data_IF_087847491782
#
_entry.id   IF_087847491782
#
_cell.length_a   1.000
_cell.length_b   1.000
_cell.length_c   1.000
_cell.angle_alpha   90.00
_cell.angle_beta   90.00
_cell.angle_gamma   90.00
#
_symmetry.space_group_name_H-M   'P 1'
#
loop_
_entity.id
_entity.type
_entity.pdbx_description
1 polymer ?
#
# COMPACT_ATOMS: atom_id res chain seq x y z
N UNK A 1 33.69 -13.96 70.24
CA UNK A 1 33.38 -15.26 70.86
C UNK A 1 32.45 -16.24 69.84
N UNK A 2 33.11 -17.68 69.69
CA UNK A 2 33.92 -18.33 70.15
C UNK A 2 33.78 -19.28 68.69
N UNK A 3 34.64 -19.95 67.89
CA UNK A 3 34.88 -20.75 67.10
C UNK A 3 34.21 -21.92 67.39
N UNK A 4 33.98 -22.90 66.33
CA UNK A 4 34.85 -23.98 65.74
C UNK A 4 34.33 -24.44 64.63
N UNK A 5 34.98 -24.53 63.66
CA UNK A 5 35.91 -25.55 62.75
C UNK A 5 35.72 -26.79 63.35
N UNK A 6 35.51 -27.62 62.49
CA UNK A 6 35.19 -29.15 62.76
C UNK A 6 35.66 -29.49 61.18
N UNK A 7 36.98 -29.37 60.75
CA UNK A 7 37.49 -30.34 59.60
C UNK A 7 37.14 -31.95 59.87
N UNK A 8 36.01 -32.78 59.02
CA UNK A 8 35.94 -34.23 59.27
C UNK A 8 36.52 -34.42 57.68
N UNK A 9 37.57 -34.88 57.83
CA UNK A 9 38.26 -35.94 56.46
C UNK A 9 38.06 -37.10 56.65
N UNK A 10 37.29 -37.55 55.19
CA UNK A 10 36.96 -39.15 55.33
C UNK A 10 37.36 -39.22 54.01
N UNK A 11 37.93 -40.52 54.51
CA UNK A 11 38.79 -41.51 53.43
C UNK A 11 38.13 -41.81 51.54
N UNK A 12 38.61 -41.41 50.36
CA UNK A 12 38.18 -42.16 49.46
C UNK A 12 38.26 -43.71 49.65
N UNK A 13 36.99 -44.06 49.11
CA UNK A 13 36.65 -45.87 48.34
C UNK A 13 36.69 -45.58 46.85
N UNK A 14 37.65 -45.78 46.25
CA UNK A 14 37.17 -46.22 45.08
C UNK A 14 35.96 -47.53 44.29
N UNK A 15 35.07 -47.23 43.87
CA UNK A 15 34.30 -48.23 43.08
C UNK A 15 34.21 -47.82 41.66
N UNK A 16 35.35 -48.11 41.31
CA UNK A 16 35.00 -47.94 39.65
C UNK A 16 33.24 -48.62 39.22
N UNK A 17 32.76 -47.91 38.37
CA UNK A 17 31.80 -47.91 37.32
C UNK A 17 31.47 -46.74 36.68
N UNK A 18 31.67 -47.07 35.38
CA UNK A 18 31.90 -45.94 34.11
C UNK A 18 30.81 -44.82 34.32
N UNK A 19 31.69 -43.98 33.94
CA UNK A 19 30.64 -42.76 33.99
C UNK A 19 30.22 -42.93 32.55
N UNK A 20 28.92 -42.96 32.40
CA UNK A 20 28.25 -43.26 30.90
C UNK A 20 29.49 -41.83 30.62
N UNK A 21 29.45 -42.17 28.85
CA UNK A 21 29.41 -41.08 28.33
C UNK A 21 28.48 -40.41 28.22
N UNK A 22 28.61 -38.84 28.57
CA UNK A 22 27.57 -38.00 28.19
C UNK A 22 27.17 -37.93 27.08
N UNK A 23 25.68 -38.32 26.98
CA UNK A 23 24.97 -37.94 25.71
C UNK A 23 25.18 -36.63 25.17
N UNK A 24 26.23 -37.19 23.71
CA UNK A 24 26.18 -36.27 22.69
C UNK A 24 24.48 -35.84 22.64
N UNK A 25 23.91 -34.89 23.10
CA UNK A 25 23.01 -33.72 22.93
C UNK A 25 22.81 -33.43 21.35
N UNK A 26 22.17 -34.75 20.78
CA UNK A 26 21.96 -34.27 18.64
C UNK A 26 22.22 -33.17 18.64
N UNK A 27 22.82 -32.39 18.72
CA UNK A 27 22.75 -30.37 18.07
C UNK A 27 22.37 -30.66 16.65
N UNK A 28 21.28 -31.26 16.62
CA UNK A 28 20.56 -30.87 15.17
C UNK A 28 19.48 -29.89 15.28
N UNK A 29 19.97 -28.95 15.18
CA UNK A 29 19.82 -27.54 14.61
C UNK A 29 17.49 -27.51 14.21
N UNK A 30 17.19 -27.06 15.22
CA UNK A 30 15.63 -27.11 15.28
C UNK A 30 15.20 -26.71 13.42
N UNK A 31 14.07 -27.12 13.42
CA UNK A 31 13.66 -26.74 12.16
C UNK A 31 13.29 -25.25 11.95
N UNK A 32 13.69 -24.58 10.75
CA UNK A 32 13.37 -22.83 10.90
C UNK A 32 11.97 -22.60 10.45
N UNK A 33 10.63 -23.14 11.13
CA UNK A 33 9.74 -23.15 10.55
C UNK A 33 9.12 -21.73 10.47
N UNK A 34 9.46 -20.79 11.68
CA UNK A 34 9.11 -19.12 12.19
C UNK A 34 9.82 -18.03 10.70
N UNK A 35 11.19 -18.56 10.72
CA UNK A 35 11.90 -18.10 9.50
C UNK A 35 11.13 -18.43 8.02
N UNK A 36 10.80 -19.69 7.54
CA UNK A 36 10.25 -20.33 6.88
C UNK A 36 8.86 -19.47 6.73
N UNK A 37 8.03 -19.50 6.83
CA UNK A 37 6.34 -19.03 6.88
C UNK A 37 6.94 -17.40 7.22
N UNK A 38 7.58 -17.01 7.47
CA UNK A 38 7.78 -15.05 7.46
C UNK A 38 8.43 -14.71 6.41
N UNK A 39 9.42 -15.28 5.60
CA UNK A 39 10.31 -15.25 4.42
C UNK A 39 9.05 -15.37 3.30
N UNK A 40 8.60 -16.70 3.42
CA UNK A 40 7.17 -16.05 2.08
C UNK A 40 5.97 -15.39 2.49
N UNK A 41 5.61 -15.39 3.81
CA UNK A 41 4.41 -13.90 3.87
C UNK A 41 4.95 -12.46 3.19
N UNK A 42 6.74 -12.55 3.38
CA UNK A 42 7.25 -11.01 2.86
C UNK A 42 7.21 -10.99 1.80
N UNK A 43 7.71 -12.17 1.08
CA UNK A 43 7.05 -12.81 -0.52
C UNK A 43 6.27 -12.11 -0.84
N UNK A 44 4.77 -12.87 -0.57
CA UNK A 44 3.63 -12.54 -0.68
C UNK A 44 3.32 -10.90 -0.89
N UNK A 45 3.51 -10.07 0.07
CA UNK A 45 3.12 -8.82 0.16
C UNK A 45 3.60 -7.69 -0.81
N UNK A 46 5.20 -8.13 -1.16
CA UNK A 46 5.86 -7.73 -1.82
C UNK A 46 5.12 -8.05 -3.46
N UNK A 47 4.89 -9.00 -3.53
CA UNK A 47 4.37 -9.42 -5.21
C UNK A 47 2.68 -9.17 -5.10
N UNK A 48 2.06 -8.89 -3.85
CA UNK A 48 0.62 -8.42 -3.79
C UNK A 48 0.50 -7.04 -4.39
N UNK A 49 1.89 -6.38 -4.25
CA UNK A 49 2.45 -4.68 -4.28
C UNK A 49 2.89 -4.48 -5.51
N UNK A 50 3.70 -5.54 -6.36
CA UNK A 50 4.32 -5.48 -7.33
C UNK A 50 5.74 -4.42 -6.99
N UNK A 51 6.46 -4.88 -6.08
CA UNK A 51 7.07 -4.04 -5.36
C UNK A 51 8.51 -4.11 -5.97
N UNK A 52 8.39 -5.50 -6.68
CA UNK A 52 10.06 -5.84 -7.48
C UNK A 52 9.91 -4.75 -8.91
N UNK A 53 9.36 -4.11 -9.46
CA UNK A 53 8.88 -3.22 -10.26
C UNK A 53 10.22 -1.59 -9.77
N UNK A 54 10.07 -1.74 -8.52
CA UNK A 54 10.77 -0.37 -7.51
C UNK A 54 12.23 -0.95 -6.84
N UNK A 55 12.03 -2.05 -6.39
CA UNK A 55 13.00 -2.99 -5.91
C UNK A 55 13.65 -3.77 -6.63
N UNK A 56 14.15 -3.96 -7.92
CA UNK A 56 14.13 -5.33 -8.66
C UNK A 56 15.61 -5.92 -8.03
N UNK A 57 16.04 -5.75 -7.78
CA UNK A 57 18.25 -5.89 -7.40
C UNK A 57 17.69 -6.43 -6.16
N UNK A 58 17.09 -6.17 -4.51
CA UNK A 58 16.99 -6.44 -3.49
C UNK A 58 15.75 -7.78 -3.70
N UNK A 59 14.61 -7.34 -4.43
CA UNK A 59 13.82 -8.61 -4.87
C UNK A 59 14.50 -9.58 -5.62
N UNK A 60 15.21 -9.70 -6.21
CA UNK A 60 16.19 -10.70 -7.07
C UNK A 60 16.75 -11.31 -6.36
N UNK A 61 17.62 -10.62 -4.84
CA UNK A 61 18.30 -11.34 -3.97
C UNK A 61 17.53 -12.58 -2.67
N UNK A 62 16.67 -11.45 -2.45
CA UNK A 62 15.51 -12.10 -1.43
C UNK A 62 14.81 -13.19 -2.09
N UNK A 63 14.98 -13.44 -3.49
CA UNK A 63 14.05 -14.71 -3.73
C UNK A 63 15.33 -15.43 -4.24
N UNK A 64 16.47 -15.67 -4.70
CA UNK A 64 17.53 -16.15 -4.55
C UNK A 64 17.83 -16.90 -3.00
N UNK A 65 17.84 -16.35 -1.63
CA UNK A 65 18.26 -16.44 -0.46
C UNK A 65 16.39 -17.48 0.02
N UNK A 66 15.48 -17.04 -0.44
CA UNK A 66 14.70 -17.72 -0.24
C UNK A 66 14.26 -19.20 -0.88
N UNK A 67 15.41 -19.12 -2.41
CA UNK A 67 15.38 -20.48 -2.71
C UNK A 67 16.37 -21.62 -2.08
N UNK A 68 17.31 -20.46 -1.60
CA UNK A 68 18.48 -21.44 -0.79
C UNK A 68 17.98 -21.93 0.12
N UNK A 69 17.24 -21.21 1.21
CA UNK A 69 16.55 -21.72 2.31
C UNK A 69 15.70 -22.60 2.02
N UNK A 70 14.77 -22.72 1.11
CA UNK A 70 13.70 -23.79 0.70
C UNK A 70 14.80 -25.24 0.51
N UNK A 71 15.95 -25.22 -0.20
CA UNK A 71 16.72 -25.88 -0.99
C UNK A 71 17.34 -26.99 0.52
N UNK A 72 17.60 -26.35 1.61
CA UNK A 72 17.99 -26.64 2.63
C UNK A 72 17.15 -27.09 3.55
N UNK A 73 15.88 -26.66 3.43
CA UNK A 73 14.77 -27.52 4.63
C UNK A 73 14.74 -28.32 4.90
N UNK A 74 15.07 -28.67 6.19
CA UNK A 74 14.97 -30.37 6.59
C UNK A 74 15.70 -31.28 6.54
N UNK A 75 16.87 -30.47 5.64
CA UNK A 75 18.03 -31.79 5.42
C UNK A 75 19.37 -30.60 6.05
N UNK A 76 19.99 -29.57 5.85
CA UNK A 76 20.26 -28.56 6.75
C UNK A 76 19.59 -27.70 7.18
N UNK A 77 19.04 -27.94 8.89
CA UNK A 77 18.16 -26.13 9.22
C UNK A 77 19.31 -25.17 9.46
N UNK A 78 20.53 -26.12 10.15
CA UNK A 78 21.30 -24.24 10.36
C UNK A 78 21.53 -23.51 8.99
N UNK A 79 21.90 -24.35 7.62
CA UNK A 79 22.62 -23.26 6.84
C UNK A 79 20.34 -23.07 6.06
N UNK A 80 20.09 -23.45 6.47
CA UNK A 80 18.18 -23.23 5.88
C UNK A 80 17.93 -21.82 6.67
N UNK A 81 18.15 -22.19 8.23
CA UNK A 81 17.94 -20.88 8.75
C UNK A 81 18.63 -19.83 8.24
N UNK A 82 19.58 -19.75 8.14
CA UNK A 82 20.28 -18.65 7.72
C UNK A 82 20.08 -17.91 6.27
N UNK A 83 20.13 -18.87 5.41
CA UNK A 83 19.18 -18.49 4.47
C UNK A 83 18.03 -17.80 4.35
N UNK A 84 16.98 -18.07 5.35
CA UNK A 84 15.78 -17.93 5.36
C UNK A 84 16.06 -16.23 6.30
N UNK A 85 16.78 -15.88 7.03
CA UNK A 85 16.65 -15.02 7.44
C UNK A 85 17.75 -14.14 6.50
N UNK A 86 18.23 -14.40 5.89
CA UNK A 86 19.03 -13.16 4.33
C UNK A 86 17.78 -13.33 3.54
N UNK A 87 16.92 -14.39 3.90
CA UNK A 87 15.71 -13.73 3.01
C UNK A 87 14.44 -12.37 3.25
N UNK A 88 14.35 -12.47 4.28
CA UNK A 88 13.50 -12.02 5.15
C UNK A 88 14.42 -10.43 5.10
N UNK A 89 15.55 -10.46 5.74
CA UNK A 89 15.92 -8.58 5.23
C UNK A 89 16.45 -8.66 4.08
N UNK A 90 15.88 -9.42 2.70
CA UNK A 90 16.38 -8.98 1.63
C UNK A 90 14.69 -8.02 1.46
N UNK A 91 14.01 -8.86 1.64
CA UNK A 91 12.03 -8.10 1.63
C UNK A 91 12.31 -7.68 2.39
N UNK A 92 12.55 -7.20 3.43
CA UNK A 92 12.78 -5.99 4.09
C UNK A 92 13.22 -4.56 4.23
N UNK A 93 14.16 -4.54 3.02
CA UNK A 93 14.86 -3.48 1.62
C UNK A 93 13.93 -3.28 0.47
N UNK A 94 13.27 -5.05 0.47
CA UNK A 94 12.26 -4.37 -0.72
C UNK A 94 11.31 -3.47 -0.66
N UNK A 95 10.76 -4.28 0.44
CA UNK A 95 9.82 -2.95 1.19
C UNK A 95 9.83 -1.68 1.80
N UNK A 96 11.41 -1.54 2.24
CA UNK A 96 11.22 0.11 2.26
C UNK A 96 11.97 0.99 1.42
N UNK A 97 12.07 0.36 0.31
CA UNK A 97 12.42 0.97 -1.04
C UNK A 97 11.00 1.39 -1.89
N UNK A 98 10.40 0.08 -2.38
CA UNK A 98 9.57 0.22 -2.99
C UNK A 98 8.24 0.73 -2.26
N UNK A 99 8.08 0.69 -1.15
CA UNK A 99 6.21 1.40 -0.99
C UNK A 99 6.77 2.72 -0.69
N UNK A 100 7.64 3.04 -0.55
CA UNK A 100 8.37 4.92 -0.78
C UNK A 100 7.39 5.51 -2.11
N UNK A 101 8.32 4.30 -3.12
CA UNK A 101 8.01 4.99 -4.61
C UNK A 101 7.06 4.44 -5.16
N UNK A 102 6.12 3.37 -4.70
CA UNK A 102 5.01 3.02 -4.74
C UNK A 102 3.70 4.20 -4.49
N UNK A 103 4.09 4.72 -3.34
CA UNK A 103 3.19 5.44 -2.99
C UNK A 103 3.32 6.90 -3.06
N UNK A 104 4.71 7.37 -3.75
CA UNK A 104 4.37 8.28 -4.82
C UNK A 104 4.03 8.22 -5.94
N UNK A 105 4.26 7.39 -6.50
CA UNK A 105 2.94 7.19 -7.58
C UNK A 105 1.81 7.59 -7.78
N UNK A 106 1.57 6.64 -6.91
CA UNK A 106 -0.16 6.57 -6.48
C UNK A 106 -0.61 7.97 -6.12
N UNK A 107 0.07 9.06 -5.44
CA UNK A 107 -0.17 10.56 -5.11
C UNK A 107 0.35 11.09 -6.77
N UNK A 108 1.24 11.15 -7.27
CA UNK A 108 1.17 11.87 -8.73
C UNK A 108 -0.20 11.70 -9.42
N UNK A 109 -0.17 10.22 -9.74
CA UNK A 109 -1.74 9.45 -10.36
C UNK A 109 -2.73 10.23 -10.25
N UNK A 110 -3.02 10.51 -8.30
CA UNK A 110 -4.52 10.85 -7.98
C UNK A 110 -4.28 12.71 -7.95
N UNK A 111 -2.92 13.25 -7.83
CA UNK A 111 -2.99 14.82 -8.27
C UNK A 111 -3.84 14.82 -10.06
N UNK A 112 -2.71 14.50 -10.50
CA UNK A 112 -3.78 14.47 -12.22
C UNK A 112 -5.12 14.46 -12.53
N UNK A 113 -5.46 13.59 -12.21
CA UNK A 113 -7.24 13.48 -11.44
C UNK A 113 -7.80 15.13 -11.28
N UNK A 114 -6.61 15.24 -9.83
CA UNK A 114 -7.61 16.32 -9.26
C UNK A 114 -7.40 17.30 -9.95
N UNK A 115 -6.52 17.66 -10.80
CA UNK A 115 -6.03 19.05 -11.88
C UNK A 115 -6.94 18.86 -12.47
N UNK A 116 -7.45 17.33 -13.20
CA UNK A 116 -8.21 17.21 -14.06
C UNK A 116 -9.94 18.03 -13.95
N UNK A 117 -10.29 17.24 -12.33
CA UNK A 117 -11.37 17.69 -12.01
C UNK A 117 -11.67 18.99 -11.81
N UNK A 118 -10.95 19.63 -10.67
CA UNK A 118 -10.15 21.22 -10.95
C UNK A 118 -10.16 21.93 -12.19
N UNK A 119 -10.00 21.36 -13.25
CA UNK A 119 -9.88 22.08 -14.50
C UNK A 119 -11.19 22.16 -15.02
N UNK A 120 -12.01 21.63 -14.47
CA UNK A 120 -13.33 21.97 -15.15
C UNK A 120 -14.50 21.80 -14.09
N UNK A 121 -13.49 22.78 -12.80
CA UNK A 121 -14.30 23.83 -11.59
C UNK A 121 -15.23 22.58 -10.82
N UNK A 122 -15.23 21.49 -10.83
CA UNK A 122 -15.83 20.53 -9.98
C UNK A 122 -16.07 20.81 -8.72
N UNK A 123 -15.07 21.70 -7.51
CA UNK A 123 -15.01 22.05 -6.38
C UNK A 123 -16.00 23.17 -6.10
N UNK A 124 -16.39 23.51 -7.45
CA UNK A 124 -17.33 24.62 -7.53
C UNK A 124 -19.37 23.83 -7.29
N UNK A 125 -19.00 23.18 -8.54
CA UNK A 125 -20.29 22.40 -9.44
C UNK A 125 -20.79 21.23 -7.97
N UNK A 126 -19.90 20.55 -7.44
CA UNK A 126 -20.12 19.58 -6.71
C UNK A 126 -18.98 19.97 -5.62
N UNK A 127 -19.43 20.33 -4.85
CA UNK A 127 -18.59 20.72 -3.38
C UNK A 127 -18.85 20.17 -2.30
N UNK A 128 -19.42 19.16 -2.17
CA UNK A 128 -19.68 18.12 -0.87
C UNK A 128 -18.70 16.94 -1.61
N UNK A 129 -19.32 16.48 -3.03
CA UNK A 129 -18.15 15.03 -2.88
C UNK A 129 -16.96 15.90 -3.58
N UNK A 130 -16.57 16.47 -4.08
CA UNK A 130 -14.96 17.16 -4.03
C UNK A 130 -14.44 17.66 -2.38
N UNK A 131 -14.96 17.26 -1.24
CA UNK A 131 -14.64 17.82 -0.22
C UNK A 131 -14.47 16.14 1.17
N UNK A 132 -15.44 15.31 0.36
CA UNK A 132 -15.01 13.90 0.66
C UNK A 132 -13.92 13.27 -0.51
N UNK A 133 -13.66 13.22 -1.57
CA UNK A 133 -12.85 12.99 -1.98
C UNK A 133 -11.46 12.92 -1.62
N UNK A 134 -11.50 14.36 -1.49
CA UNK A 134 -10.28 15.29 -1.28
C UNK A 134 -9.84 15.02 0.52
N UNK A 135 -10.87 14.72 1.35
CA UNK A 135 -10.88 13.80 2.54
C UNK A 135 -9.99 12.61 2.93
N UNK A 136 -10.25 11.60 1.81
CA UNK A 136 -9.92 10.28 1.43
C UNK A 136 -8.23 10.91 0.58
N UNK A 137 -7.59 11.92 -0.19
CA UNK A 137 -6.45 12.01 -0.39
C UNK A 137 -5.72 12.67 0.79
N UNK A 138 -5.88 13.33 1.66
CA UNK A 138 -5.73 13.94 2.95
C UNK A 138 -5.36 13.04 3.73
N UNK A 139 -5.88 11.75 3.90
CA UNK A 139 -5.93 10.64 4.79
C UNK A 139 -4.77 9.96 4.12
N UNK A 140 -4.20 9.64 2.67
CA UNK A 140 -3.35 8.88 2.04
C UNK A 140 -2.03 9.35 2.53
N UNK A 141 -2.12 11.02 2.58
CA UNK A 141 -0.90 12.17 2.83
C UNK A 141 -0.90 11.56 4.16
N UNK A 142 -1.11 11.73 4.81
CA UNK A 142 -1.50 11.19 6.47
C UNK A 142 -0.44 9.90 6.36
N UNK A 143 -1.08 8.55 5.97
CA UNK A 143 -0.75 7.41 6.02
C UNK A 143 0.51 7.54 5.53
N UNK A 144 1.02 7.95 4.09
CA UNK A 144 2.46 7.82 3.51
C UNK A 144 3.14 8.88 4.93
N UNK A 145 2.96 10.01 5.51
CA UNK A 145 3.91 10.68 6.41
C UNK A 145 4.18 9.98 7.64
N UNK A 146 3.29 8.75 7.55
CA UNK A 146 3.35 7.86 9.47
C UNK A 146 3.98 6.99 8.63
N UNK A 147 4.52 6.32 7.48
CA UNK A 147 5.16 5.26 7.19
C UNK A 147 4.31 4.18 6.81
N UNK A 148 2.93 4.31 6.90
CA UNK A 148 1.60 3.63 6.82
C UNK A 148 1.47 3.23 5.19
N UNK A 149 2.63 2.73 4.59
CA UNK A 149 2.55 2.07 2.76
C UNK A 149 1.37 1.93 2.46
N UNK A 150 1.12 0.32 2.58
CA UNK A 150 -0.37 0.06 2.40
C UNK A 150 -1.33 0.54 2.41
N UNK A 151 -1.71 1.23 3.88
CA UNK A 151 -3.00 2.43 3.79
C UNK A 151 -2.68 3.53 3.08
N UNK A 152 -2.08 3.85 2.65
CA UNK A 152 -1.67 5.70 1.70
C UNK A 152 -2.08 4.79 0.37
N UNK A 153 -1.34 3.41 0.23
CA UNK A 153 -1.64 3.26 -1.54
C UNK A 153 -3.30 2.54 -1.62
N UNK A 154 -4.03 2.46 -0.40
CA UNK A 154 -5.47 2.09 -0.59
C UNK A 154 -6.27 3.37 -0.65
N UNK A 155 -5.53 4.49 0.16
CA UNK A 155 -6.67 5.56 -0.02
C UNK A 155 -6.28 6.47 -0.87
N UNK A 156 -5.12 6.53 -1.55
CA UNK A 156 -4.69 7.41 -2.86
C UNK A 156 -5.70 6.32 -3.74
N UNK A 157 -5.96 5.17 -4.00
CA UNK A 157 -6.55 4.26 -4.65
C UNK A 157 -7.98 4.74 -4.81
N UNK A 158 -8.84 5.27 -3.64
CA UNK A 158 -10.20 4.99 -3.00
C UNK A 158 -10.45 7.05 -3.65
N UNK A 159 -9.37 7.39 -3.30
CA UNK A 159 -9.27 8.89 -3.41
C UNK A 159 -9.04 8.95 -5.18
N UNK A 160 -8.27 8.65 -6.07
CA UNK A 160 -8.27 8.43 -7.38
C UNK A 160 -9.85 8.81 -7.93
N UNK A 161 -9.90 7.33 -7.56
CA UNK A 161 -11.58 6.97 -7.94
C UNK A 161 -12.80 7.80 -7.69
N UNK A 162 -12.84 8.79 -6.81
CA UNK A 162 -13.93 9.37 -6.13
C UNK A 162 -13.43 10.73 -7.04
N UNK A 163 -12.29 11.02 -6.93
CA UNK A 163 -11.70 12.23 -8.22
C UNK A 163 -12.08 11.64 -9.68
N UNK A 164 -11.95 10.75 -10.13
CA UNK A 164 -12.91 10.29 -11.68
C UNK A 164 -13.87 10.25 -11.64
N UNK A 165 -14.91 10.22 -10.14
CA UNK A 165 -16.45 9.45 -10.75
C UNK A 165 -17.15 11.38 -10.54
N UNK A 166 -16.07 12.47 -9.74
CA UNK A 166 -16.36 14.01 -9.37
C UNK A 166 -16.04 14.61 -11.06
N UNK A 167 -15.11 14.35 -11.52
CA UNK A 167 -14.93 14.50 -13.12
C UNK A 167 -16.25 14.31 -13.71
N UNK A 168 -16.66 12.91 -13.64
CA UNK A 168 -17.23 12.55 -15.28
C UNK A 168 -18.64 12.99 -14.88
N UNK A 169 -19.30 13.57 -13.51
CA UNK A 169 -20.77 13.91 -12.77
C UNK A 169 -20.63 15.15 -13.05
N UNK A 170 -19.34 16.27 -13.14
CA UNK A 170 -19.13 17.37 -13.19
C UNK A 170 -19.22 17.68 -14.89
N UNK A 171 -18.95 16.48 -15.46
CA UNK A 171 -18.85 16.95 -17.12
C UNK A 171 -19.87 17.23 -17.39
N UNK A 172 -20.82 15.84 -16.66
CA UNK A 172 -22.57 15.27 -17.34
C UNK A 172 -23.32 16.42 -16.92
N UNK A 173 -22.99 17.36 -15.47
CA UNK A 173 -23.83 18.30 -15.11
C UNK A 173 -23.38 19.44 -16.29
N UNK A 174 -22.47 19.76 -16.46
CA UNK A 174 -21.64 21.30 -17.73
C UNK A 174 -22.36 20.60 -18.84
N UNK A 175 -22.26 19.83 -19.30
CA UNK A 175 -23.03 19.48 -20.66
C UNK A 175 -24.25 19.16 -20.83
N UNK A 176 -24.82 19.07 -19.96
CA UNK A 176 -26.87 19.39 -19.80
C UNK A 176 -27.10 20.85 -19.29
N UNK A 177 -26.41 21.70 -18.40
CA UNK A 177 -26.79 22.95 -18.64
C UNK A 177 -26.33 23.85 -19.93
N UNK A 178 -25.51 23.48 -20.79
CA UNK A 178 -24.81 23.96 -21.75
C UNK A 178 -26.52 23.47 -22.96
N UNK A 179 -26.55 22.32 -23.04
CA UNK A 179 -28.25 21.82 -23.54
C UNK A 179 -28.95 22.90 -23.32
N UNK A 180 -29.40 23.14 -21.96
CA UNK A 180 -30.67 23.85 -21.54
C UNK A 180 -30.07 25.56 -21.49
N UNK A 181 -29.12 26.12 -22.05
CA UNK A 181 -28.44 27.65 -22.44
C UNK A 181 -29.03 27.59 -23.86
N UNK A 182 -28.68 26.11 -24.50
CA UNK A 182 -28.88 26.63 -25.70
C UNK A 182 -30.45 26.46 -26.72
N UNK A 183 -30.91 25.69 -25.98
CA UNK A 183 -32.40 25.65 -25.85
C UNK A 183 -33.27 26.57 -25.66
N UNK A 184 -32.56 27.54 -24.54
CA UNK A 184 -33.29 28.50 -24.27
C UNK A 184 -32.86 30.05 -25.60
N UNK A 185 -31.80 29.93 -25.32
CA UNK A 185 -31.63 30.49 -26.63
C UNK A 185 -32.09 30.89 -27.79
N UNK A 186 -32.52 29.08 -28.55
CA UNK A 186 -33.22 29.06 -29.47
C UNK A 186 -34.74 29.60 -29.50
N UNK A 187 -35.20 29.47 -27.96
CA UNK A 187 -36.50 29.81 -28.00
C UNK A 187 -36.55 31.22 -27.51
N UNK A 188 -35.63 32.45 -27.10
CA UNK A 188 -35.43 33.62 -27.07
C UNK A 188 -35.77 34.10 -28.37
N UNK A 189 -34.86 33.53 -29.54
CA UNK A 189 -35.02 34.19 -30.56
C UNK A 189 -36.00 34.02 -31.68
N UNK A 190 -36.67 33.01 -31.23
CA UNK A 190 -37.93 32.49 -32.04
C UNK A 190 -39.02 33.21 -31.17
N UNK A 191 -38.99 33.76 -29.69
CA UNK A 191 -39.80 34.37 -29.71
C UNK A 191 -39.70 36.04 -29.90
N UNK A 192 -38.40 36.70 -30.36
CA UNK A 192 -38.20 38.46 -30.77
C UNK A 192 -38.73 38.37 -32.30
N UNK A 193 -38.28 36.92 -32.85
CA UNK A 193 -38.69 37.32 -34.56
C UNK A 193 -40.48 37.30 -34.53
N UNK A 194 -41.16 36.21 -33.70
CA UNK A 194 -42.41 36.51 -33.69
C UNK A 194 -43.13 37.77 -33.21
N UNK A 195 -42.50 38.30 -32.07
CA UNK A 195 -43.11 39.28 -31.73
C UNK A 195 -42.27 41.15 -32.79
N UNK A 196 -41.20 40.40 -33.82
CA UNK A 196 -41.32 41.91 -34.72
C UNK A 196 -42.21 41.50 -35.77
N UNK A 197 -42.47 40.18 -36.28
CA UNK A 197 -43.57 40.09 -37.26
C UNK A 197 -45.08 40.60 -36.75
N UNK A 198 -45.35 40.33 -35.62
CA UNK A 198 -46.59 40.98 -35.03
C UNK A 198 -46.44 42.37 -35.40
N UNK A 199 -45.40 43.15 -34.52
CA UNK A 199 -44.96 44.81 -34.82
C UNK A 199 -45.54 45.13 -36.02
N UNK A 200 -44.90 44.28 -37.28
CA UNK A 200 -45.08 44.81 -38.45
C UNK A 200 -45.77 45.22 -39.33
N UNK A 201 -47.24 43.65 -39.05
CA UNK A 201 -47.95 43.32 -39.41
C UNK A 201 -49.53 43.89 -38.81
N UNK A 202 -49.03 44.68 -37.34
CA UNK A 202 -49.70 45.94 -36.57
C UNK A 202 -49.43 47.17 -37.22
N UNK A 203 -48.19 47.62 -38.18
CA UNK A 203 -48.19 48.97 -38.40
C UNK A 203 -48.57 49.23 -40.39
N UNK A 204 -48.38 47.81 -40.55
CA UNK A 204 -49.11 47.50 -42.19
C UNK A 204 -50.78 47.62 -42.51
N UNK A 205 -51.52 47.33 -41.08
CA UNK A 205 -53.04 47.24 -40.96
C UNK A 205 -53.79 48.46 -40.86
N UNK A 206 -52.93 49.75 -40.68
CA UNK A 206 -53.24 51.05 -40.97
C UNK A 206 -53.78 51.49 -41.92
#
# INVERSE_FOLDING_TARGET
MKYSVIIFAILLIFSSCSTAPKAEEDTKAALPETEYTRANNMKAQADKYNLADYAPNEYSQAEQKLKDGKATYKTDNASSKKALDEAITGYEAVMAKGFPLLTEKKQEETEAIVKQAEGIKAQVAMKEEYEAARTKYDQALAAQNAGEYEQAVALFDEAKLLFQDLYQKTKEKKEKAEQAMNSSEESIKDFEEQARAGDEELQTGQ
#
